data_IF_534779054383
#
_entry.id   IF_534779054383
#
_cell.length_a   1.000
_cell.length_b   1.000
_cell.length_c   1.000
_cell.angle_alpha   90.00
_cell.angle_beta   90.00
_cell.angle_gamma   90.00
#
_symmetry.space_group_name_H-M   'P 1'
#
loop_
_entity.id
_entity.type
_entity.pdbx_description
1 polymer ?
#
# COMPACT_ATOMS: atom_id res chain seq x y z
N UNK A 1 -13.33 -12.58 -17.77
CA UNK A 1 -11.60 -12.95 -17.96
C UNK A 1 -11.19 -14.23 -18.68
N UNK A 2 -11.54 -15.13 -17.44
CA UNK A 2 -10.94 -16.35 -17.73
C UNK A 2 -12.30 -17.68 -17.73
N UNK A 3 -13.21 -16.96 -18.43
CA UNK A 3 -14.46 -17.73 -18.73
C UNK A 3 -14.86 -18.90 -17.29
N UNK A 4 -14.00 -18.87 -16.77
CA UNK A 4 -14.29 -19.82 -15.61
C UNK A 4 -14.57 -19.36 -14.52
N UNK A 5 -14.81 -20.00 -13.07
CA UNK A 5 -15.08 -19.12 -11.39
C UNK A 5 -14.16 -19.95 -10.47
N UNK A 6 -12.86 -18.92 -11.15
CA UNK A 6 -11.66 -18.87 -10.23
C UNK A 6 -11.81 -17.88 -8.78
N UNK A 7 -12.48 -17.00 -8.93
CA UNK A 7 -13.00 -15.71 -8.00
C UNK A 7 -13.68 -16.16 -7.01
N UNK A 8 -13.57 -15.70 -5.85
CA UNK A 8 -15.14 -15.95 -5.13
C UNK A 8 -15.91 -14.87 -5.23
N UNK A 9 -17.00 -15.30 -5.61
CA UNK A 9 -18.56 -14.77 -6.49
C UNK A 9 -19.23 -14.22 -4.90
N UNK A 10 -19.29 -13.30 -4.33
CA UNK A 10 -20.39 -13.48 -3.03
C UNK A 10 -20.88 -12.05 -3.44
N UNK A 11 -22.92 -12.17 -3.09
CA UNK A 11 -23.92 -11.62 -3.41
C UNK A 11 -24.54 -10.97 -2.31
N UNK A 12 -23.79 -11.04 -0.83
CA UNK A 12 -24.00 -10.32 -0.39
C UNK A 12 -23.83 -8.60 -0.06
N UNK A 13 -24.41 -7.80 0.29
CA UNK A 13 -24.65 -6.19 0.43
C UNK A 13 -22.76 -5.42 1.15
N UNK A 14 -22.05 -6.80 1.62
CA UNK A 14 -20.71 -6.57 1.95
C UNK A 14 -19.89 -6.94 1.41
N UNK A 15 -18.70 -6.28 0.75
CA UNK A 15 -17.43 -6.44 0.08
C UNK A 15 -16.74 -7.57 0.65
N UNK A 16 -17.06 -8.91 0.44
CA UNK A 16 -15.95 -10.01 1.15
C UNK A 16 -15.43 -10.63 0.24
N UNK A 17 -14.40 -10.30 -0.93
CA UNK A 17 -13.66 -10.32 -1.44
C UNK A 17 -12.31 -10.46 -0.25
N UNK A 18 -12.77 -11.26 1.16
CA UNK A 18 -11.92 -10.51 2.58
C UNK A 18 -10.06 -10.41 1.82
N UNK A 19 -9.58 -11.11 1.12
CA UNK A 19 -8.72 -11.18 0.83
C UNK A 19 -7.36 -10.78 -1.01
N UNK A 20 -6.72 -10.46 -0.79
CA UNK A 20 -5.98 -10.58 -2.56
C UNK A 20 -5.64 -11.49 -3.13
N UNK A 21 -5.91 -12.02 -4.01
CA UNK A 21 -6.06 -13.37 -4.49
C UNK A 21 -5.36 -13.23 -6.29
N UNK A 22 -4.49 -13.62 -6.25
CA UNK A 22 -4.00 -14.13 -7.82
C UNK A 22 -4.31 -14.86 -8.42
N UNK A 23 -4.29 -15.05 -9.54
CA UNK A 23 -4.95 -16.56 -10.85
C UNK A 23 -4.33 -16.02 -11.95
N UNK A 24 -3.44 -17.05 -12.22
CA UNK A 24 -3.11 -17.30 -13.22
C UNK A 24 -3.68 -18.39 -14.98
N UNK A 25 -3.87 -17.73 -16.18
CA UNK A 25 -3.86 -18.73 -17.22
C UNK A 25 -3.75 -18.27 -18.42
N UNK A 26 -3.29 -19.34 -19.46
CA UNK A 26 -3.63 -19.14 -20.31
C UNK A 26 -4.26 -18.53 -21.32
N UNK A 27 -4.58 -17.37 -21.86
CA UNK A 27 -5.75 -16.95 -22.89
C UNK A 27 -4.65 -16.73 -23.83
N UNK A 28 -5.27 -17.39 -24.91
CA UNK A 28 -4.76 -17.33 -26.70
C UNK A 28 -3.39 -17.15 -26.51
N UNK A 29 -2.69 -18.02 -25.95
CA UNK A 29 -1.07 -18.35 -25.78
C UNK A 29 -0.30 -17.58 -25.28
N UNK A 30 -0.91 -16.38 -23.95
CA UNK A 30 -0.35 -15.43 -23.37
C UNK A 30 -0.55 -15.58 -21.76
N UNK A 31 0.43 -15.56 -20.77
CA UNK A 31 -0.10 -16.10 -19.29
C UNK A 31 -0.76 -14.70 -19.12
N UNK A 32 -1.85 -14.84 -18.58
CA UNK A 32 -2.82 -13.96 -17.79
C UNK A 32 -2.98 -14.17 -16.39
N UNK A 33 -2.21 -13.24 -15.76
CA UNK A 33 -2.42 -12.75 -14.32
C UNK A 33 -3.75 -11.68 -13.80
N UNK A 34 -4.58 -11.97 -13.20
CA UNK A 34 -5.83 -11.74 -12.51
C UNK A 34 -5.28 -11.57 -10.99
N UNK A 35 -5.15 -10.38 -10.66
CA UNK A 35 -5.01 -9.79 -9.34
C UNK A 35 -6.06 -9.58 -8.42
N UNK A 36 -7.61 -10.14 -7.68
CA UNK A 36 -8.82 -9.54 -7.19
C UNK A 36 -8.32 -8.92 -6.08
N UNK A 37 -8.33 -7.93 -5.98
CA UNK A 37 -7.97 -6.57 -5.09
C UNK A 37 -9.25 -6.72 -3.99
N UNK A 38 -8.95 -6.78 -2.76
CA UNK A 38 -10.23 -6.45 -1.50
C UNK A 38 -10.68 -4.89 -2.38
N UNK A 39 -12.31 -4.84 -1.85
CA UNK A 39 -12.80 -2.99 -2.01
C UNK A 39 -11.52 -2.45 -1.13
N UNK A 40 -10.85 -1.59 -1.61
CA UNK A 40 -9.61 -0.61 -1.07
C UNK A 40 -10.26 0.77 -0.39
N UNK A 41 -11.45 1.22 -0.97
CA UNK A 41 -12.80 1.83 -0.16
C UNK A 41 -13.72 1.80 0.73
N UNK A 42 -13.90 0.03 0.98
CA UNK A 42 -14.85 -0.16 1.95
C UNK A 42 -14.35 -0.45 3.10
N UNK A 43 -15.09 0.92 3.70
CA UNK A 43 -15.58 1.38 5.06
C UNK A 43 -15.86 0.31 6.40
N UNK A 44 -16.15 -0.81 5.97
CA UNK A 44 -16.36 -2.22 7.25
C UNK A 44 -14.95 -2.45 7.30
N UNK A 45 -13.78 -1.99 6.84
CA UNK A 45 -12.64 -3.13 7.64
C UNK A 45 -11.79 -2.13 8.63
N UNK A 46 -10.85 -2.87 9.52
CA UNK A 46 -9.92 -2.25 10.00
C UNK A 46 -8.64 -1.93 9.28
N UNK A 47 -7.72 -1.00 9.92
CA UNK A 47 -6.84 -0.43 8.81
C UNK A 47 -5.84 -1.31 8.93
N UNK A 48 -5.45 -2.47 9.64
CA UNK A 48 -4.57 -3.25 9.96
C UNK A 48 -5.03 -4.45 8.98
N UNK A 49 -6.32 -4.72 8.72
CA UNK A 49 -6.89 -5.71 7.44
C UNK A 49 -6.21 -4.62 6.13
N UNK A 50 -6.42 -3.59 6.14
CA UNK A 50 -6.73 -2.86 4.97
C UNK A 50 -5.37 -2.68 4.23
N UNK A 51 -4.44 -2.58 5.65
CA UNK A 51 -2.92 -2.36 5.29
C UNK A 51 -2.38 -3.62 4.85
N UNK A 52 -2.83 -4.99 5.54
CA UNK A 52 -2.21 -6.18 5.15
C UNK A 52 -3.22 -6.94 3.59
N UNK A 53 -4.11 -6.44 3.65
CA UNK A 53 -4.61 -6.70 2.10
C UNK A 53 -3.55 -5.74 1.11
N UNK A 54 -3.24 -4.42 1.56
CA UNK A 54 -2.73 -3.72 0.33
C UNK A 54 -1.44 -4.22 0.39
N UNK A 55 -0.54 -4.35 1.61
CA UNK A 55 1.26 -5.00 1.14
C UNK A 55 0.87 -6.56 0.64
N UNK A 56 -0.06 -7.00 0.37
CA UNK A 56 -0.31 -8.27 -0.33
C UNK A 56 -0.27 -8.04 -1.50
N UNK A 57 -1.61 -7.15 -1.92
CA UNK A 57 -1.67 -6.82 -3.78
C UNK A 57 -0.07 -6.19 -3.85
N UNK A 58 0.72 -5.41 -3.91
CA UNK A 58 1.54 -4.78 -4.26
C UNK A 58 2.95 -6.25 -4.55
N UNK A 59 3.22 -6.77 -3.29
CA UNK A 59 3.80 -8.05 -3.25
C UNK A 59 4.09 -9.08 -4.70
N UNK A 60 2.18 -9.15 -4.85
CA UNK A 60 1.52 -10.16 -5.78
C UNK A 60 2.00 -9.58 -7.24
N UNK A 61 2.05 -8.55 -7.75
CA UNK A 61 2.01 -7.51 -8.89
C UNK A 61 3.51 -7.10 -8.70
N UNK A 62 4.47 -7.40 -8.09
CA UNK A 62 5.77 -7.09 -8.37
C UNK A 62 6.33 -7.50 -9.52
N UNK A 63 7.08 -7.28 -10.71
CA UNK A 63 7.93 -6.18 -10.28
C UNK A 63 6.95 -4.67 -11.41
N UNK A 64 5.89 -5.04 -11.46
CA UNK A 64 4.58 -4.23 -11.70
C UNK A 64 3.15 -4.91 -12.68
N UNK A 65 2.47 -3.52 -13.22
CA UNK A 65 1.00 -4.16 -14.01
C UNK A 65 1.20 -3.53 -14.90
N UNK A 66 0.84 -4.01 -15.76
CA UNK A 66 0.12 -3.92 -17.14
C UNK A 66 -0.81 -2.67 -17.22
N UNK A 67 -1.91 -3.59 -16.37
CA UNK A 67 -3.28 -2.81 -16.74
C UNK A 67 -4.10 -2.71 -15.01
N UNK A 68 -3.99 -1.52 -14.68
CA UNK A 68 -5.41 -1.39 -13.38
C UNK A 68 -7.04 -0.97 -14.11
N UNK A 69 -7.54 -1.83 -13.83
CA UNK A 69 -9.16 -2.12 -13.90
C UNK A 69 -9.84 -1.23 -13.14
N UNK A 70 -9.80 -0.11 -12.79
CA UNK A 70 -11.09 0.88 -12.01
C UNK A 70 -12.27 0.49 -12.39
N UNK A 71 -12.76 -0.63 -11.31
CA UNK A 71 -14.35 -1.46 -11.77
C UNK A 71 -15.42 -0.39 -11.08
N UNK A 72 -16.16 0.29 -12.13
CA UNK A 72 -17.23 0.93 -11.43
C UNK A 72 -18.49 0.23 -12.12
N UNK A 73 -19.87 0.16 -11.45
CA UNK A 73 -21.28 -0.64 -12.15
C UNK A 73 -22.32 1.10 -12.70
N UNK A 74 -22.48 0.19 -13.86
CA UNK A 74 -23.61 1.01 -14.46
C UNK A 74 -24.47 1.44 -13.54
N UNK A 75 -24.63 1.90 -13.18
CA UNK A 75 -25.76 2.93 -12.49
C UNK A 75 -25.98 4.25 -11.45
N UNK A 76 -27.16 4.88 -11.53
CA UNK A 76 -26.72 6.31 -11.46
C UNK A 76 -25.69 7.06 -9.81
N UNK A 77 -25.23 7.64 -10.17
CA UNK A 77 -23.74 8.34 -9.60
C UNK A 77 -24.41 8.93 -8.00
N UNK A 78 -24.49 8.18 -6.95
CA UNK A 78 -24.45 8.68 -5.62
C UNK A 78 -23.53 9.77 -5.61
N UNK A 79 -23.74 10.50 -4.43
CA UNK A 79 -22.60 10.87 -3.50
C UNK A 79 -21.24 9.87 -2.75
N UNK A 80 -21.84 8.63 -3.13
CA UNK A 80 -20.72 7.57 -2.41
C UNK A 80 -19.92 7.32 -3.72
N UNK A 81 -20.30 7.32 -5.03
CA UNK A 81 -19.62 6.98 -6.12
C UNK A 81 -18.64 8.08 -6.52
N UNK A 82 -19.16 9.73 -6.05
CA UNK A 82 -18.42 10.58 -6.36
C UNK A 82 -16.94 10.61 -5.60
N UNK A 83 -17.33 10.53 -4.57
CA UNK A 83 -16.24 10.11 -3.09
C UNK A 83 -15.28 8.95 -3.68
N UNK A 84 -15.87 7.78 -4.10
CA UNK A 84 -14.69 7.01 -4.73
C UNK A 84 -14.19 7.72 -5.78
N UNK A 85 -14.31 8.52 -6.98
CA UNK A 85 -13.53 9.03 -7.71
C UNK A 85 -13.01 10.12 -7.49
N UNK A 86 -13.27 11.24 -6.62
CA UNK A 86 -12.30 11.71 -5.84
C UNK A 86 -11.21 11.09 -5.15
N UNK A 87 -11.22 9.62 -4.70
CA UNK A 87 -10.19 9.40 -4.03
C UNK A 87 -9.21 8.33 -4.87
N UNK A 88 -10.01 8.29 -6.13
CA UNK A 88 -8.78 7.37 -7.12
C UNK A 88 -8.26 8.08 -8.01
N UNK A 89 -8.92 9.86 -7.77
CA UNK A 89 -7.71 11.26 -8.39
C UNK A 89 -6.94 11.49 -7.53
N UNK A 90 -6.88 11.13 -5.83
CA UNK A 90 -6.34 11.37 -4.96
C UNK A 90 -4.57 10.44 -4.76
N UNK A 91 -5.06 9.42 -5.02
CA UNK A 91 -3.97 8.04 -5.09
C UNK A 91 -3.10 8.04 -6.06
N UNK A 92 -4.25 8.10 -7.38
CA UNK A 92 -3.22 7.64 -8.61
C UNK A 92 -2.82 8.79 -9.38
N UNK A 93 -1.35 8.86 -9.49
CA UNK A 93 -0.56 9.68 -9.90
C UNK A 93 -1.00 9.83 -11.61
N UNK A 94 -0.73 10.71 -12.62
CA UNK A 94 -0.71 11.15 -14.21
C UNK A 94 -0.20 9.72 -14.48
N UNK A 95 0.76 9.47 -13.89
CA UNK A 95 1.40 8.30 -14.66
C UNK A 95 0.69 7.11 -14.25
N UNK A 96 0.19 6.50 -13.54
CA UNK A 96 -0.42 5.14 -13.19
C UNK A 96 -1.80 5.37 -13.45
N UNK A 97 -1.79 6.76 -14.20
CA UNK A 97 -3.58 6.37 -14.83
C UNK A 97 -2.77 6.62 -16.86
N UNK A 98 -1.95 6.45 -16.75
CA UNK A 98 -1.58 5.58 -18.19
C UNK A 98 -1.71 4.03 -18.47
N UNK A 99 -1.41 3.43 -17.35
CA UNK A 99 -1.90 2.07 -17.68
C UNK A 99 -3.26 1.67 -16.35
N UNK A 100 -3.88 2.40 -16.94
CA UNK A 100 -5.83 2.55 -15.98
C UNK A 100 -6.73 2.34 -17.38
N UNK A 101 -7.29 1.89 -16.99
CA UNK A 101 -9.01 1.57 -17.89
C UNK A 101 -9.95 1.72 -16.75
N UNK A 102 -10.96 2.06 -17.05
CA UNK A 102 -12.09 2.15 -16.48
C UNK A 102 -12.73 0.82 -17.21
N UNK A 103 -13.88 0.00 -15.96
CA UNK A 103 -14.22 -1.18 -16.80
C UNK A 103 -16.11 -0.77 -15.61
N UNK A 104 -16.37 -0.61 -16.71
CA UNK A 104 -17.97 -1.17 -16.07
C UNK A 104 -18.79 -2.35 -15.71
N UNK A 105 -19.29 -2.47 -14.62
CA UNK A 105 -19.64 -3.82 -14.76
C UNK A 105 -21.70 -3.73 -14.46
N UNK A 106 -22.47 -4.65 -14.73
CA UNK A 106 -23.78 -4.52 -14.71
C UNK A 106 -24.19 -3.94 -15.89
N UNK A 107 -23.73 -4.57 -17.48
CA UNK A 107 -24.02 -3.72 -18.62
C UNK A 107 -25.25 -4.19 -18.95
N UNK A 108 -26.15 -4.92 -18.36
CA UNK A 108 -27.56 -4.97 -18.46
C UNK A 108 -28.44 -3.54 -18.27
N UNK A 109 -27.92 -3.00 -17.50
CA UNK A 109 -28.24 -1.71 -17.24
C UNK A 109 -28.09 -0.32 -18.09
N UNK A 110 -27.50 -1.09 -19.23
CA UNK A 110 -27.12 0.30 -20.38
C UNK A 110 -28.64 0.67 -20.81
N UNK A 111 -28.51 1.85 -21.16
CA UNK A 111 -30.13 2.03 -22.15
C UNK A 111 -29.35 1.31 -23.61
N UNK A 112 -30.80 0.70 -23.77
CA UNK A 112 -31.29 0.47 -25.45
C UNK A 112 -30.49 1.26 -26.43
N UNK A 113 -30.09 0.71 -27.61
CA UNK A 113 -29.05 0.96 -28.51
C UNK A 113 -27.80 2.20 -27.70
N UNK A 114 -27.30 2.23 -26.67
CA UNK A 114 -26.07 2.65 -26.66
C UNK A 114 -25.53 2.51 -26.00
N UNK A 115 -24.03 2.71 -26.18
CA UNK A 115 -22.80 1.87 -25.92
C UNK A 115 -22.33 2.72 -24.72
N UNK A 116 -20.78 2.15 -24.10
CA UNK A 116 -20.20 2.49 -22.98
C UNK A 116 -19.96 4.15 -23.04
N UNK A 117 -19.11 4.40 -24.07
CA UNK A 117 -18.91 5.23 -24.45
C UNK A 117 -20.04 6.41 -24.16
N UNK A 118 -21.27 5.91 -24.97
CA UNK A 118 -22.16 7.62 -24.61
C UNK A 118 -22.76 7.49 -23.32
N UNK A 119 -23.01 6.62 -22.73
CA UNK A 119 -23.23 6.52 -21.27
C UNK A 119 -22.65 7.52 -20.76
N UNK A 120 -21.10 7.37 -20.59
CA UNK A 120 -19.72 7.95 -19.32
C UNK A 120 -19.90 9.35 -19.85
N UNK A 121 -20.41 9.94 -21.52
CA UNK A 121 -19.94 11.24 -21.78
C UNK A 121 -21.71 12.35 -20.81
N UNK A 122 -22.61 11.35 -20.35
CA UNK A 122 -23.45 12.28 -19.66
C UNK A 122 -23.14 12.51 -18.32
N UNK A 123 -22.06 12.11 -18.03
CA UNK A 123 -21.60 12.24 -16.55
C UNK A 123 -20.19 12.97 -16.52
N UNK A 124 -19.95 13.87 -16.11
CA UNK A 124 -18.84 15.21 -15.78
C UNK A 124 -17.45 14.69 -15.14
N UNK A 125 -17.82 13.99 -13.85
CA UNK A 125 -17.20 13.43 -13.13
C UNK A 125 -16.64 11.90 -13.64
N UNK A 126 -16.93 11.24 -14.47
CA UNK A 126 -17.29 9.72 -14.90
C UNK A 126 -15.84 10.28 -16.05
N UNK A 127 -16.76 11.19 -17.09
CA UNK A 127 -15.98 11.76 -18.48
C UNK A 127 -14.57 12.14 -18.08
N UNK A 128 -14.41 12.39 -17.03
CA UNK A 128 -12.87 13.31 -16.36
C UNK A 128 -12.11 12.33 -15.98
N UNK A 129 -12.30 10.82 -15.36
CA UNK A 129 -12.08 9.81 -14.95
C UNK A 129 -11.52 9.24 -16.54
N UNK A 130 -12.45 8.53 -17.35
CA UNK A 130 -11.92 8.31 -18.37
C UNK A 130 -11.27 9.03 -19.08
N UNK A 131 -10.86 9.95 -19.02
CA UNK A 131 -10.04 11.16 -20.43
C UNK A 131 -8.51 10.90 -19.50
N UNK A 132 -8.45 10.59 -18.07
CA UNK A 132 -7.30 10.61 -17.49
C UNK A 132 -6.68 9.19 -17.82
N UNK A 133 -7.63 8.00 -17.87
CA UNK A 133 -7.49 6.75 -18.60
C UNK A 133 -7.45 6.79 -20.09
N UNK A 134 -6.78 7.78 -20.89
CA UNK A 134 -6.60 8.16 -22.19
C UNK A 134 -7.89 7.67 -23.26
N UNK A 135 -8.90 7.91 -22.41
CA UNK A 135 -10.09 7.56 -23.24
C UNK A 135 -10.43 6.02 -23.26
N UNK A 136 -9.77 5.53 -22.04
CA UNK A 136 -10.16 4.03 -21.89
C UNK A 136 -11.08 3.47 -21.29
N UNK A 137 -12.32 2.65 -21.85
CA UNK A 137 -13.17 2.12 -20.71
C UNK A 137 -13.72 1.21 -21.68
N UNK A 138 -14.21 0.33 -21.14
CA UNK A 138 -15.24 -1.12 -21.06
C UNK A 138 -16.45 -1.56 -20.35
N UNK A 139 -17.44 -2.18 -20.63
CA UNK A 139 -18.49 -2.78 -20.18
C UNK A 139 -18.52 -4.43 -19.75
N UNK A 140 -18.65 -4.69 -18.97
CA UNK A 140 -18.81 -6.48 -18.93
C UNK A 140 -20.06 -6.52 -18.47
N UNK A 141 -20.87 -7.54 -18.64
CA UNK A 141 -22.29 -7.83 -17.64
C UNK A 141 -22.18 -10.18 -17.76
N UNK A 142 -21.29 -9.98 -16.03
CA UNK A 142 -21.38 -11.41 -15.69
C UNK A 142 -22.26 -12.32 -15.58
N UNK A 143 -23.41 -11.66 -16.00
CA UNK A 143 -24.84 -12.57 -15.04
C UNK A 143 -25.98 -12.58 -16.77
N UNK A 144 -25.86 -11.42 -17.71
CA UNK A 144 -26.78 -11.81 -18.71
C UNK A 144 -25.74 -11.78 -19.97
N UNK A 145 -24.60 -11.39 -20.38
CA UNK A 145 -24.42 -11.58 -21.59
C UNK A 145 -23.27 -12.41 -21.64
N UNK A 146 -23.42 -14.45 -21.50
CA UNK A 146 -22.51 -14.87 -21.39
C UNK A 146 -22.43 -15.81 -22.57
N UNK A 147 -23.65 -15.93 -23.01
CA UNK A 147 -23.11 -16.09 -24.62
C UNK A 147 -24.16 -15.94 -25.69
N UNK A 148 -24.08 -15.92 -26.92
CA UNK A 148 -24.71 -16.17 -27.96
C UNK A 148 -26.11 -14.87 -28.21
N UNK A 149 -25.76 -13.57 -27.98
CA UNK A 149 -26.79 -12.56 -27.92
C UNK A 149 -26.73 -12.04 -29.65
N UNK A 150 -27.53 -11.92 -29.94
CA UNK A 150 -28.14 -10.90 -31.73
C UNK A 150 -26.95 -9.74 -31.48
N UNK A 151 -26.79 -9.63 -30.48
CA UNK A 151 -25.94 -8.21 -30.44
C UNK A 151 -23.91 -8.33 -30.08
N UNK A 152 -23.53 -8.15 -30.85
CA UNK A 152 -22.19 -8.38 -31.06
C UNK A 152 -21.31 -7.96 -29.74
N UNK A 153 -21.99 -6.58 -29.78
CA UNK A 153 -21.43 -5.54 -28.50
C UNK A 153 -21.81 -5.97 -27.04
N UNK A 154 -23.02 -6.82 -26.99
CA UNK A 154 -23.03 -7.24 -25.50
C UNK A 154 -22.94 -8.99 -25.11
N UNK A 155 -21.77 -8.81 -25.99
CA UNK A 155 -20.99 -10.56 -25.49
C UNK A 155 -20.20 -10.42 -24.54
N UNK A 156 -19.81 -11.02 -23.64
CA UNK A 156 -18.88 -11.39 -23.53
C UNK A 156 -17.59 -11.43 -23.72
N UNK A 157 -17.80 -12.56 -24.90
CA UNK A 157 -16.89 -12.71 -25.40
C UNK A 157 -16.35 -11.74 -26.22
N UNK A 158 -16.99 -10.74 -26.71
CA UNK A 158 -17.05 -9.26 -27.25
C UNK A 158 -16.02 -8.81 -26.34
N UNK A 159 -16.81 -8.02 -25.24
CA UNK A 159 -16.36 -7.40 -24.16
C UNK A 159 -14.74 -7.58 -23.82
N UNK A 160 -14.15 -9.18 -23.27
CA UNK A 160 -13.10 -9.72 -22.88
C UNK A 160 -12.39 -9.59 -24.42
N UNK A 161 -12.46 -9.63 -25.27
CA UNK A 161 -11.12 -9.34 -26.46
C UNK A 161 -11.49 -8.10 -26.82
N UNK A 162 -11.75 -7.36 -26.53
CA UNK A 162 -11.80 -5.54 -26.46
C UNK A 162 -10.86 -4.92 -24.80
N UNK A 163 -10.64 -5.91 -23.94
CA UNK A 163 -10.69 -5.53 -23.02
C UNK A 163 -9.00 -5.68 -23.36
N UNK A 164 -8.72 -7.08 -23.87
CA UNK A 164 -7.63 -7.56 -23.87
C UNK A 164 -6.68 -6.74 -24.77
N UNK A 165 -7.12 -6.60 -26.09
CA UNK A 165 -6.99 -5.32 -27.36
C UNK A 165 -6.78 -4.06 -26.64
N UNK A 166 -6.98 -3.71 -25.70
CA UNK A 166 -6.78 -2.14 -25.30
C UNK A 166 -5.73 -2.43 -23.91
N UNK A 167 -5.71 -3.30 -23.64
CA UNK A 167 -4.55 -3.92 -22.80
C UNK A 167 -3.79 -4.29 -23.47
N UNK A 168 -3.12 -4.55 -24.63
CA UNK A 168 -1.95 -4.61 -25.38
C UNK A 168 -1.52 -3.42 -26.27
N UNK A 169 -2.61 -2.57 -26.42
CA UNK A 169 -2.77 -1.27 -27.24
C UNK A 169 -1.89 -0.43 -26.13
N UNK A 170 -2.92 -0.65 -25.18
CA UNK A 170 -1.77 0.42 -23.58
C UNK A 170 -0.26 0.05 -23.56
N UNK A 171 0.00 -1.35 -22.98
CA UNK A 171 1.48 -2.03 -23.58
C UNK A 171 2.52 -0.94 -24.52
N UNK A 172 1.60 -1.21 -25.35
CA UNK A 172 2.45 -0.46 -26.62
C UNK A 172 2.89 0.68 -26.58
N UNK A 173 1.58 1.55 -26.17
CA UNK A 173 1.95 2.85 -25.60
C UNK A 173 3.17 3.31 -24.86
N UNK A 174 3.08 2.84 -24.18
CA UNK A 174 3.71 2.49 -22.70
C UNK A 174 5.28 2.05 -23.17
N UNK A 175 5.65 1.33 -24.20
CA UNK A 175 6.74 1.32 -24.91
C UNK A 175 7.08 -0.25 -24.41
N UNK A 176 6.19 -0.92 -24.52
CA UNK A 176 6.42 -2.43 -23.61
C UNK A 176 6.34 -2.72 -22.40
N UNK A 177 6.33 -1.54 -21.77
CA UNK A 177 6.77 -1.54 -20.09
C UNK A 177 5.31 -1.35 -19.38
N UNK A 178 5.55 -2.24 -18.17
CA UNK A 178 5.05 -1.93 -17.25
C UNK A 178 4.40 -0.69 -15.86
N UNK A 179 3.53 -0.74 -15.48
CA UNK A 179 3.97 0.21 -14.73
C UNK A 179 4.16 0.01 -13.19
N UNK A 180 5.39 0.48 -13.30
CA UNK A 180 6.86 0.24 -11.84
C UNK A 180 6.40 1.59 -11.11
N UNK A 181 7.29 1.77 -10.40
CA UNK A 181 7.48 2.96 -9.18
C UNK A 181 8.55 2.53 -8.77
N UNK A 182 9.39 3.12 -7.47
CA UNK A 182 10.22 3.19 -6.77
C UNK A 182 10.13 2.18 -5.64
N UNK A 183 8.63 2.26 -5.42
CA UNK A 183 8.54 1.22 -3.96
C UNK A 183 8.55 -0.42 -4.96
N UNK A 184 7.92 -0.38 -6.07
CA UNK A 184 7.17 -2.08 -6.83
C UNK A 184 9.12 -2.15 -7.14
N UNK A 185 10.08 -1.48 -7.54
CA UNK A 185 11.61 -1.70 -7.68
C UNK A 185 12.23 -2.34 -6.12
N UNK A 186 11.99 -2.04 -5.28
CA UNK A 186 12.36 -1.73 -3.80
C UNK A 186 11.94 -3.14 -3.76
N UNK A 187 10.50 -3.50 -3.72
CA UNK A 187 9.97 -5.00 -3.23
C UNK A 187 10.26 -6.15 -4.14
N UNK A 188 10.15 -6.25 -5.53
CA UNK A 188 10.99 -7.10 -6.35
C UNK A 188 12.44 -7.12 -6.27
N UNK A 189 13.07 -6.38 -5.78
CA UNK A 189 14.65 -6.46 -5.20
C UNK A 189 14.96 -7.20 -4.39
N UNK A 190 13.46 -7.10 -3.20
CA UNK A 190 13.40 -7.61 -1.89
C UNK A 190 13.41 -9.58 -1.99
N UNK A 191 12.45 -9.34 -3.08
CA UNK A 191 11.69 -10.69 -4.15
C UNK A 191 12.83 -11.53 -4.15
N UNK A 192 13.44 -10.80 -5.22
CA UNK A 192 14.70 -11.82 -6.20
C UNK A 192 15.93 -12.13 -5.18
N UNK A 193 16.20 -11.44 -4.31
CA UNK A 193 16.98 -11.75 -2.72
C UNK A 193 16.60 -12.49 -2.22
N UNK A 194 15.25 -12.73 -1.81
CA UNK A 194 14.52 -14.03 -1.21
C UNK A 194 15.09 -15.16 -2.01
N UNK A 195 14.17 -15.22 -3.40
CA UNK A 195 14.57 -16.21 -3.86
C UNK A 195 16.22 -16.70 -4.02
N UNK A 196 16.94 -16.17 -4.50
CA UNK A 196 18.57 -16.72 -4.14
C UNK A 196 18.56 -17.40 -2.94
N UNK A 197 18.19 -16.85 -2.19
CA UNK A 197 18.62 -17.50 -0.86
C UNK A 197 17.85 -18.71 -0.57
N UNK A 198 17.00 -18.75 -0.86
CA UNK A 198 15.39 -20.43 -1.12
C UNK A 198 16.83 -20.99 -1.96
N UNK A 199 16.99 -20.55 -3.07
CA UNK A 199 17.95 -21.42 -3.81
C UNK A 199 19.15 -22.01 -3.73
N UNK A 200 19.31 -21.52 -2.71
CA UNK A 200 20.88 -21.65 -1.90
C UNK A 200 20.55 -22.95 -0.76
N UNK A 201 19.57 -22.98 -0.14
CA UNK A 201 19.10 -23.58 1.28
C UNK A 201 18.03 -24.41 0.72
N UNK A 202 17.28 -24.90 -0.12
CA UNK A 202 16.72 -25.92 -0.47
C UNK A 202 16.59 -26.05 -1.91
N UNK A 203 16.81 -27.79 -2.13
CA UNK A 203 16.95 -27.96 -3.24
C UNK A 203 15.41 -28.04 -3.92
N UNK A 204 15.12 -29.47 -4.96
CA UNK A 204 14.59 -29.39 -5.83
C UNK A 204 13.04 -28.78 -5.76
N UNK A 205 12.33 -27.63 -5.53
CA UNK A 205 11.36 -26.89 -5.63
C UNK A 205 11.88 -26.44 -7.00
N UNK A 206 9.96 -26.21 -7.32
CA UNK A 206 9.96 -25.60 -8.62
C UNK A 206 10.03 -23.74 -8.53
N UNK A 207 10.47 -23.20 -9.71
CA UNK A 207 11.07 -21.90 -9.91
C UNK A 207 9.86 -20.86 -9.36
N UNK A 208 8.59 -21.05 -9.75
CA UNK A 208 6.96 -20.83 -9.49
C UNK A 208 7.24 -20.73 -7.56
N UNK A 209 7.40 -21.84 -7.29
CA UNK A 209 7.33 -22.27 -5.36
C UNK A 209 8.28 -21.30 -4.83
N UNK A 210 9.03 -21.14 -5.41
CA UNK A 210 10.34 -20.45 -4.51
C UNK A 210 9.94 -19.31 -4.58
N UNK A 211 9.12 -18.39 -6.06
CA UNK A 211 9.24 -17.01 -6.32
C UNK A 211 7.45 -16.81 -4.65
N UNK A 212 6.89 -17.60 -5.04
CA UNK A 212 5.73 -17.41 -4.30
C UNK A 212 6.23 -17.41 -2.43
N UNK A 213 7.26 -18.46 -1.99
CA UNK A 213 7.93 -18.08 -0.81
C UNK A 213 8.90 -17.09 -0.51
N UNK A 214 9.27 -16.66 -1.46
CA UNK A 214 10.10 -15.02 -1.92
C UNK A 214 9.25 -14.02 -1.38
N UNK A 215 8.11 -14.28 -2.29
CA UNK A 215 7.18 -12.95 -2.11
C UNK A 215 6.19 -13.27 -0.50
N UNK A 216 5.84 -14.56 -0.03
CA UNK A 216 5.58 -14.68 1.19
C UNK A 216 6.76 -14.05 2.53
N UNK A 217 7.75 -14.21 2.19
CA UNK A 217 8.84 -13.59 3.47
C UNK A 217 9.15 -12.04 3.08
N UNK A 218 8.77 -11.41 2.18
CA UNK A 218 8.80 -10.29 1.73
C UNK A 218 7.61 -9.61 2.07
N UNK A 219 6.67 -9.85 2.29
CA UNK A 219 5.01 -9.83 2.66
C UNK A 219 5.31 -9.40 4.15
N UNK A 220 5.63 -10.91 4.76
CA UNK A 220 5.95 -10.79 6.62
C UNK A 220 6.86 -9.72 6.96
N UNK A 221 7.74 -9.24 6.34
CA UNK A 221 9.10 -8.10 6.65
C UNK A 221 8.11 -6.72 6.19
N UNK A 222 7.46 -6.81 5.12
CA UNK A 222 7.01 -5.33 4.66
C UNK A 222 5.78 -5.54 6.27
N UNK A 223 4.79 -5.84 6.52
CA UNK A 223 3.78 -5.85 7.65
C UNK A 223 4.32 -5.36 8.78
N UNK A 224 5.54 -5.74 9.09
CA UNK A 224 6.23 -5.65 10.57
C UNK A 224 6.43 -4.29 10.50
N UNK A 225 7.47 -3.72 9.50
CA UNK A 225 8.17 -2.35 9.13
C UNK A 225 7.15 -1.54 8.76
N UNK A 226 5.99 -1.53 8.11
CA UNK A 226 4.33 -0.34 7.87
C UNK A 226 3.82 -0.30 9.00
N UNK A 227 4.75 -1.17 10.14
CA UNK A 227 3.73 -0.75 11.55
C UNK A 227 3.56 0.79 11.74
N UNK A 228 2.24 1.33 11.62
CA UNK A 228 2.10 3.14 12.42
C UNK A 228 1.91 3.80 10.75
N UNK A 229 2.15 3.01 9.67
CA UNK A 229 2.18 3.78 8.39
C UNK A 229 0.47 3.53 8.05
N UNK A 230 -0.21 4.63 7.83
CA UNK A 230 -1.72 4.54 7.60
C UNK A 230 -1.48 4.08 5.95
N UNK A 231 -3.35 3.72 5.87
CA UNK A 231 -3.09 3.07 4.68
C UNK A 231 -3.10 3.86 2.93
N UNK A 232 -4.11 5.30 3.43
CA UNK A 232 -3.92 6.09 2.48
C UNK A 232 -2.58 6.51 2.27
N UNK A 233 -1.12 6.45 2.92
CA UNK A 233 0.29 6.93 3.53
C UNK A 233 0.37 5.77 2.19
N UNK A 234 0.49 4.20 2.00
CA UNK A 234 1.01 3.27 1.56
C UNK A 234 0.42 2.98 0.02
N UNK A 235 -1.12 3.58 0.12
CA UNK A 235 -1.46 3.79 -1.52
C UNK A 235 -1.30 4.72 -2.07
N UNK A 236 -1.02 5.98 -1.66
CA UNK A 236 -0.07 7.08 -2.39
C UNK A 236 1.36 6.66 -2.43
N UNK A 237 1.42 6.08 -2.44
CA UNK A 237 3.06 5.40 -2.32
C UNK A 237 2.93 4.44 -3.39
N UNK A 238 2.24 3.73 -3.51
CA UNK A 238 1.82 2.84 -4.94
C UNK A 238 1.32 3.47 -6.06
N UNK A 239 0.83 4.37 -6.08
CA UNK A 239 0.04 4.92 -7.55
C UNK A 239 0.54 6.21 -7.35
N UNK A 240 1.87 6.58 -6.83
CA UNK A 240 2.78 7.66 -7.04
C UNK A 240 1.90 8.88 -6.65
N UNK A 241 0.80 8.98 -5.60
CA UNK A 241 0.67 10.16 -5.01
C UNK A 241 1.14 10.44 -4.09
N UNK A 242 0.76 12.22 -3.64
CA UNK A 242 1.76 13.00 -2.81
C UNK A 242 1.68 12.62 -1.73
N UNK A 243 1.81 11.25 -0.80
CA UNK A 243 1.48 10.86 0.46
C UNK A 243 2.45 9.68 0.44
N UNK A 244 3.49 9.74 -0.60
CA UNK A 244 4.38 8.18 -0.19
C UNK A 244 5.72 8.11 -0.16
N UNK A 245 6.72 9.44 0.35
CA UNK A 245 7.87 9.70 -0.02
C UNK A 245 8.21 9.23 1.20
N UNK A 246 7.82 9.06 2.54
CA UNK A 246 8.29 8.58 4.05
C UNK A 246 8.09 7.52 4.19
N UNK A 247 6.89 6.67 3.50
CA UNK A 247 6.72 5.17 3.08
C UNK A 247 8.07 4.60 2.18
N UNK A 248 8.38 5.24 1.36
CA UNK A 248 9.55 4.91 0.52
C UNK A 248 11.03 4.98 1.57
N UNK A 249 11.49 5.74 2.15
CA UNK A 249 12.65 6.26 3.22
C UNK A 249 12.55 4.39 3.67
N UNK A 250 11.53 3.96 4.26
CA UNK A 250 11.27 3.01 5.62
C UNK A 250 11.43 2.01 4.70
N UNK A 251 10.50 1.84 3.32
CA UNK A 251 10.71 0.46 2.91
C UNK A 251 12.27 0.11 1.93
N UNK A 252 13.02 1.15 1.57
CA UNK A 252 14.22 1.17 0.86
C UNK A 252 15.11 0.70 1.99
N UNK A 253 15.26 1.06 3.58
CA UNK A 253 16.02 0.65 4.43
C UNK A 253 15.57 -0.67 4.79
N UNK A 254 14.57 -1.19 4.75
CA UNK A 254 13.73 -2.48 5.27
C UNK A 254 14.51 -3.64 4.12
N UNK A 255 14.36 -3.08 2.83
CA UNK A 255 14.27 -4.69 2.04
C UNK A 255 15.71 -4.54 1.28
N UNK A 256 16.61 -3.07 1.10
CA UNK A 256 17.66 -3.17 0.64
C UNK A 256 19.23 -3.58 1.77
N UNK A 257 18.57 -3.07 3.28
CA UNK A 257 19.73 -3.27 4.07
C UNK A 257 20.46 -4.60 4.37
N UNK A 258 20.70 -5.30 3.02
CA UNK A 258 20.37 -6.90 3.02
C UNK A 258 22.19 -6.98 1.80
N UNK A 259 23.01 -6.00 1.52
CA UNK A 259 23.67 -5.91 0.78
C UNK A 259 25.10 -5.55 1.74
N UNK A 260 24.99 -4.94 2.84
CA UNK A 260 25.85 -5.25 3.46
C UNK A 260 26.44 -6.34 4.68
N UNK A 261 25.99 -7.68 4.98
CA UNK A 261 26.55 -8.80 5.45
C UNK A 261 27.32 -9.48 4.90
N UNK A 262 27.85 -9.38 3.58
CA UNK A 262 28.67 -10.03 2.93
C UNK A 262 30.20 -9.25 2.54
N UNK A 263 30.52 -8.65 3.45
CA UNK A 263 32.32 -7.97 3.69
C UNK A 263 32.19 -7.41 5.08
N UNK A 264 32.28 -8.11 5.77
CA UNK A 264 33.07 -8.09 7.02
C UNK A 264 33.84 -9.43 7.57
N UNK A 265 34.99 -9.36 7.50
CA UNK A 265 35.93 -9.77 7.30
C UNK A 265 35.98 -10.61 8.96
N UNK A 266 36.96 -12.00 8.85
CA UNK A 266 36.43 -13.00 9.84
C UNK A 266 36.99 -12.39 11.27
N UNK A 267 37.18 -11.07 11.57
CA UNK A 267 38.21 -10.37 12.76
C UNK A 267 37.38 -9.98 13.77
N UNK A 268 35.72 -10.59 13.80
CA UNK A 268 35.24 -10.03 14.78
C UNK A 268 34.67 -11.01 15.79
N UNK A 269 35.18 -11.90 16.12
CA UNK A 269 35.26 -13.11 16.61
C UNK A 269 35.90 -12.86 18.40
N UNK A 270 36.38 -11.66 18.73
CA UNK A 270 36.37 -11.56 20.06
C UNK A 270 36.14 -10.35 20.97
N UNK A 271 34.54 -9.76 20.55
CA UNK A 271 34.03 -8.39 21.13
C UNK A 271 32.53 -9.19 21.72
N UNK A 272 32.28 -10.27 21.84
CA UNK A 272 31.10 -10.60 22.26
C UNK A 272 30.91 -10.46 23.67
N UNK A 273 31.02 -9.51 24.63
CA UNK A 273 31.61 -9.60 25.66
C UNK A 273 31.26 -7.89 26.66
N UNK A 274 30.66 -7.41 27.25
CA UNK A 274 30.10 -6.12 27.73
C UNK A 274 28.87 -5.06 26.78
N UNK A 275 28.17 -4.86 26.63
CA UNK A 275 27.94 -3.35 26.83
C UNK A 275 26.51 -3.33 28.12
N UNK A 276 27.01 -3.41 29.30
CA UNK A 276 26.09 -2.75 30.40
C UNK A 276 26.64 -1.54 31.45
N UNK A 277 25.80 -0.78 31.43
CA UNK A 277 25.97 0.33 31.47
C UNK A 277 26.40 1.78 31.10
N UNK A 278 25.39 2.52 31.64
CA UNK A 278 26.19 4.08 31.83
C UNK A 278 25.95 4.89 30.82
N UNK A 279 25.06 6.20 30.62
CA UNK A 279 24.80 7.87 29.87
C UNK A 279 26.01 8.03 30.09
N UNK A 280 26.22 8.88 29.07
CA UNK A 280 27.31 9.90 29.22
C UNK A 280 27.73 10.07 27.70
N UNK A 281 27.64 11.96 27.51
CA UNK A 281 27.37 11.97 26.12
C UNK A 281 28.52 12.95 26.25
N UNK A 282 29.78 13.08 24.85
CA UNK A 282 30.77 13.08 24.63
C UNK A 282 30.83 13.08 23.21
N UNK A 283 31.08 14.31 22.72
CA UNK A 283 31.86 14.18 21.23
C UNK A 283 32.89 14.38 21.31
N UNK A 284 34.03 13.62 20.23
CA UNK A 284 34.84 13.86 19.24
C UNK A 284 35.70 12.58 18.94
N UNK A 285 36.31 12.97 17.90
CA UNK A 285 36.88 11.55 17.11
C UNK A 285 36.39 10.78 16.24
N UNK A 286 36.78 10.55 15.15
CA UNK A 286 35.50 9.32 14.42
C UNK A 286 36.45 8.10 14.49
N UNK A 287 35.11 7.30 14.53
CA UNK A 287 35.03 6.11 13.51
C UNK A 287 33.35 5.49 13.93
N UNK A 288 33.18 4.91 12.68
CA UNK A 288 31.66 4.67 11.91
C UNK A 288 30.50 4.22 13.11
N UNK A 289 30.00 5.48 13.19
CA UNK A 289 28.36 4.96 14.11
C UNK A 289 27.23 4.94 13.36
N UNK A 290 26.55 4.19 12.25
CA UNK A 290 25.37 4.62 11.70
C UNK A 290 24.32 5.96 12.64
N UNK A 291 24.77 6.63 12.76
CA UNK A 291 23.18 7.42 12.92
C UNK A 291 21.89 6.49 12.61
N UNK A 292 21.04 6.79 13.40
CA UNK A 292 19.73 6.63 13.54
C UNK A 292 19.38 7.82 13.82
N UNK A 293 18.40 8.63 12.87
CA UNK A 293 16.66 10.18 13.43
C UNK A 293 17.23 11.03 11.32
N UNK A 294 16.18 11.03 11.42
CA UNK A 294 15.71 12.41 11.12
C UNK A 294 14.30 12.57 10.24
N UNK A 295 13.50 12.38 10.21
CA UNK A 295 12.41 13.08 9.67
C UNK A 295 10.80 12.91 10.39
N UNK A 296 10.53 13.30 10.78
CA UNK A 296 9.55 14.61 11.62
C UNK A 296 8.23 14.60 10.59
N UNK A 297 6.84 14.52 11.69
CA UNK A 297 5.94 15.73 12.07
C UNK A 297 5.67 15.63 13.58
N UNK A 298 5.91 17.07 14.02
CA UNK A 298 4.85 17.51 15.13
C UNK A 298 4.49 16.96 16.63
N UNK A 299 4.14 15.58 16.40
CA UNK A 299 3.27 15.16 17.51
C UNK A 299 3.40 13.38 17.37
N UNK A 300 3.39 13.22 15.95
CA UNK A 300 3.17 11.22 15.71
C UNK A 300 4.28 10.95 16.37
N UNK A 301 5.38 11.77 16.13
CA UNK A 301 6.88 10.97 16.35
C UNK A 301 7.28 10.17 17.18
N UNK A 302 6.79 11.01 18.14
CA UNK A 302 7.17 10.52 19.82
C UNK A 302 6.71 9.40 19.80
N UNK A 303 5.50 9.00 19.79
CA UNK A 303 4.54 7.99 19.50
C UNK A 303 5.09 6.66 18.83
N UNK A 304 5.64 7.34 17.35
CA UNK A 304 6.06 6.28 16.10
C UNK A 304 7.48 5.92 16.73
N UNK A 305 8.38 6.59 17.55
CA UNK A 305 9.63 5.65 17.71
C UNK A 305 9.40 5.21 19.14
N UNK A 306 9.05 5.25 19.97
CA UNK A 306 8.54 4.31 21.22
C UNK A 306 7.39 3.42 20.73
N UNK A 307 6.61 3.24 19.99
CA UNK A 307 6.13 2.22 19.81
C UNK A 307 6.95 0.97 18.55
N UNK A 308 7.82 1.14 18.26
CA UNK A 308 8.82 1.02 17.01
C UNK A 308 9.86 -0.04 18.34
N UNK A 309 10.20 0.77 19.30
CA UNK A 309 11.34 0.24 20.26
C UNK A 309 10.39 -0.99 21.18
N UNK A 310 9.19 -0.33 21.63
CA UNK A 310 8.52 -1.57 22.45
C UNK A 310 7.60 -2.55 21.51
N UNK A 311 7.57 -2.19 20.31
CA UNK A 311 7.20 -3.22 19.50
C UNK A 311 8.45 -4.70 19.37
N UNK A 312 9.87 -3.94 18.89
CA UNK A 312 10.51 -4.86 18.88
C UNK A 312 10.91 -6.05 19.97
N UNK A 313 11.00 -7.29 19.21
CA UNK A 313 11.18 -8.56 20.14
C UNK A 313 9.76 -8.97 20.18
N UNK A 314 8.83 -8.63 19.84
CA UNK A 314 7.19 -9.52 19.52
C UNK A 314 7.47 -10.73 18.99
N UNK A 315 7.15 -11.65 19.20
CA UNK A 315 7.25 -13.01 18.56
C UNK A 315 6.06 -13.25 17.18
N UNK A 316 4.78 -12.44 17.90
CA UNK A 316 3.45 -12.61 17.01
C UNK A 316 3.32 -10.70 16.63
N UNK A 317 2.56 -10.13 15.55
CA UNK A 317 2.08 -9.10 14.90
C UNK A 317 0.89 -8.75 15.92
N UNK A 318 0.27 -9.50 16.44
CA UNK A 318 -0.63 -8.98 17.55
C UNK A 318 -0.19 -8.32 18.84
N UNK A 319 1.15 -9.10 19.09
CA UNK A 319 2.00 -9.08 20.54
C UNK A 319 2.76 -7.13 19.86
N UNK A 320 3.44 -7.20 19.15
CA UNK A 320 4.01 -6.16 18.39
C UNK A 320 3.14 -4.87 18.03
N UNK A 321 2.02 -4.96 18.01
CA UNK A 321 0.94 -4.12 18.00
C UNK A 321 0.36 -3.35 19.17
N UNK A 322 0.15 -4.51 19.94
CA UNK A 322 -0.28 -4.00 21.59
C UNK A 322 0.37 -3.49 22.41
N UNK A 323 2.26 -3.63 21.89
CA UNK A 323 3.16 -3.05 23.09
C UNK A 323 3.26 -1.97 22.34
N UNK A 324 3.33 -1.51 20.91
CA UNK A 324 3.30 -0.64 20.23
C UNK A 324 1.89 0.57 20.77
N UNK A 325 0.95 0.38 21.00
CA UNK A 325 -0.31 0.57 21.93
C UNK A 325 -0.02 1.28 22.78
N UNK A 326 0.44 0.23 23.77
CA UNK A 326 0.57 0.63 25.33
C UNK A 326 1.43 1.56 25.48
N UNK A 327 2.69 1.11 24.42
CA UNK A 327 4.03 2.64 24.71
C UNK A 327 3.41 3.98 24.41
N UNK A 328 2.59 4.30 23.43
CA UNK A 328 1.77 5.29 23.25
C UNK A 328 1.13 6.12 23.75
N UNK A 329 -0.02 5.08 24.18
CA UNK A 329 -1.05 5.56 25.16
C UNK A 329 -0.72 6.12 26.53
N UNK A 330 0.48 4.88 27.56
CA UNK A 330 1.48 5.44 28.63
C UNK A 330 2.17 7.08 28.50
N UNK A 331 2.80 7.43 27.63
CA UNK A 331 3.02 8.81 27.21
C UNK A 331 2.31 9.78 27.31
N UNK A 332 1.14 9.17 26.39
CA UNK A 332 -0.40 10.36 26.33
C UNK A 332 -0.78 10.18 27.84
N UNK A 333 -0.83 9.57 28.87
CA UNK A 333 -1.45 9.72 29.76
C UNK A 333 -0.26 10.46 30.71
N UNK A 334 0.98 10.36 30.28
CA UNK A 334 2.00 11.23 31.52
C UNK A 334 1.80 12.80 31.19
N UNK A 335 1.37 13.20 29.91
CA UNK A 335 1.61 14.44 29.47
C UNK A 335 -0.38 15.22 30.25
N UNK A 336 -1.00 14.62 30.78
CA UNK A 336 -2.23 14.61 31.50
C UNK A 336 -1.90 15.15 32.83
N UNK A 337 -0.94 14.63 33.56
CA UNK A 337 -0.72 14.96 34.37
C UNK A 337 0.36 15.67 35.31
N UNK A 338 1.09 16.23 34.19
CA UNK A 338 1.89 17.64 34.22
C UNK A 338 1.41 18.60 34.87
N UNK A 339 0.47 19.02 34.84
CA UNK A 339 -0.12 20.61 35.35
C UNK A 339 0.09 20.95 36.59
N UNK A 340 -0.04 20.44 37.86
CA UNK A 340 0.03 20.65 39.08
C UNK A 340 1.01 20.94 39.76
N UNK A 341 2.42 20.73 39.27
CA UNK A 341 3.89 21.03 39.51
C UNK A 341 4.69 22.93 39.30
N UNK A 342 3.74 23.25 38.39
CA UNK A 342 4.29 24.55 37.60
C UNK A 342 3.75 25.90 38.06
N UNK A 343 2.36 25.32 38.67
CA UNK A 343 1.90 26.12 39.51
C UNK A 343 2.20 26.89 41.23
N UNK A 344 2.68 25.71 41.43
CA UNK A 344 3.46 26.03 42.75
C UNK A 344 5.03 26.72 42.95
N UNK A 345 5.53 26.48 41.74
CA UNK A 345 6.77 27.19 42.24
C UNK A 345 6.67 28.83 41.42
N UNK A 346 5.64 29.10 40.80
CA UNK A 346 5.44 30.50 40.11
C UNK A 346 4.63 31.56 41.29
N UNK A 347 3.97 30.84 42.33
CA UNK A 347 3.24 31.94 43.33
C UNK A 347 3.66 32.00 44.24
N UNK A 348 5.23 31.37 44.60
CA UNK A 348 6.69 31.44 45.64
C UNK A 348 7.37 32.87 45.22
N UNK A 349 7.94 32.90 44.14
CA UNK A 349 8.83 33.81 43.57
C UNK A 349 8.23 35.14 42.90
N UNK A 350 6.96 35.16 42.85
CA UNK A 350 5.73 36.46 42.11
C UNK A 350 6.35 37.20 43.89
N UNK A 351 6.26 36.76 45.31
CA UNK A 351 6.28 37.46 46.74
C UNK A 351 7.67 38.21 47.19
N UNK A 352 8.38 38.20 46.38
CA UNK A 352 9.90 38.85 46.59
C UNK A 352 10.31 39.95 45.78
N UNK A 353 9.40 40.19 45.03
CA UNK A 353 9.66 41.31 44.19
C UNK A 353 8.56 42.80 44.14
N UNK A 354 8.75 43.40 45.49
CA UNK A 354 7.89 44.71 45.37
C UNK A 354 8.90 45.91 45.29
N UNK A 355 8.31 46.66 44.67
CA UNK A 355 9.51 47.72 45.15
C UNK A 355 8.80 48.63 45.90
N UNK A 356 9.69 49.23 46.96
CA UNK A 356 9.66 50.56 47.67
C UNK A 356 9.55 51.66 47.36
N UNK A 357 8.28 52.54 47.40
CA UNK A 357 8.10 53.99 47.03
C UNK A 357 8.66 55.20 47.05
N UNK A 358 9.40 55.86 46.67
CA UNK A 358 10.66 57.06 47.36
C UNK A 358 9.38 58.09 48.00
N UNK A 359 9.58 59.02 49.13
CA UNK A 359 8.80 59.98 49.70
C UNK A 359 8.98 60.91 49.24
N UNK A 360 7.87 61.78 48.77
CA UNK A 360 8.00 63.08 49.14
C UNK A 360 6.49 63.93 49.05
#
# INVERSE_FOLDING_TARGET
MFGENLFKINHTLNSETSKCRAETRSVSGRNITVIDTPGLFDTHRSEEEMKSEIVKCFTEFAPGLHAFLIVLKVEKFTDHEQAVITKINQLFSEEAFKYATVLFTHGEQLPEGQNIYEFVRDNKLVSDLVEKCGGRCHVIDNKYWKNNQQDEYRSNQFQVKEILKTTEKMIEENNGSCYTNEMLQVVEAGIKQDEERIRQSSGDMSEEEIREKAKDKVFKRLLINLAGITTGALLGAIFGGVLGEDVFKVLKNVLLELEQCERVSPKLSKTAGRIAAGAGIAETAGIARGTLVGAVIGGAIKGGIRGYDAAKGADTPRKAVKRAAEAVMDDALSVFEAPDKKAKNKSESEALLSPQSPAS
#
